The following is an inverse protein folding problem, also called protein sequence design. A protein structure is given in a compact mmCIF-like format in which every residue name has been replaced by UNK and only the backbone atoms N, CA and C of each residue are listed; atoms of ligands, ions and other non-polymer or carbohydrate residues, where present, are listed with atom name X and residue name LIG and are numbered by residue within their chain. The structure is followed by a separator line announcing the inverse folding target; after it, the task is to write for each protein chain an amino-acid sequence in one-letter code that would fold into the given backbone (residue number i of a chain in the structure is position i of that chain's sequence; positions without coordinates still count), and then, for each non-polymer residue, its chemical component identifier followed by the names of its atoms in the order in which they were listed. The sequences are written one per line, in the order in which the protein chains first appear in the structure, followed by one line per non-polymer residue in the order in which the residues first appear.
data_IF_317221238674
#
_entry.id   IF_317221238674
#
_cell.length_a   1.000
_cell.length_b   1.000
_cell.length_c   1.000
_cell.angle_alpha   90.00
_cell.angle_beta   90.00
_cell.angle_gamma   90.00
#
_symmetry.space_group_name_H-M   'P 1'
#
loop_
_entity.id
_entity.type
_entity.pdbx_description
1 polymer ?
#
# COMPACT_ATOMS: atom_id res chain seq x y z
N UNK A 1 9.25 0.71 -9.86
CA UNK A 1 8.65 2.17 -9.24
C UNK A 1 9.04 2.43 -8.13
N UNK A 2 8.68 1.92 -7.19
CA UNK A 2 8.89 2.78 -5.54
C UNK A 2 9.77 2.63 -5.04
N UNK A 3 10.52 1.41 -5.31
CA UNK A 3 12.25 1.31 -4.90
C UNK A 3 12.90 2.79 -5.53
N UNK A 4 13.06 3.20 -6.82
CA UNK A 4 13.47 4.44 -7.25
C UNK A 4 12.86 5.46 -6.95
N UNK A 5 11.46 5.43 -6.60
CA UNK A 5 10.84 7.11 -5.82
C UNK A 5 11.46 6.86 -4.27
N UNK A 6 11.66 5.69 -3.66
CA UNK A 6 11.95 5.65 -2.33
C UNK A 6 13.62 5.68 -1.76
N UNK A 7 14.37 5.99 -2.87
CA UNK A 7 15.67 5.87 -3.05
C UNK A 7 16.47 4.72 -2.58
N UNK A 8 15.52 3.63 -3.19
CA UNK A 8 16.48 2.56 -3.01
C UNK A 8 16.02 1.77 -1.52
N UNK A 9 14.74 2.28 -0.89
CA UNK A 9 14.46 2.18 0.63
C UNK A 9 13.56 1.09 0.89
N UNK A 10 13.69 0.10 1.42
CA UNK A 10 12.11 -0.87 1.44
C UNK A 10 11.42 -0.27 2.46
N UNK A 11 11.34 0.75 3.33
CA UNK A 11 10.95 1.55 4.27
C UNK A 11 11.27 2.48 4.56
N UNK A 12 10.49 3.72 4.78
CA UNK A 12 10.69 4.84 5.54
C UNK A 12 10.45 4.94 7.49
N UNK A 13 9.96 4.01 8.04
CA UNK A 13 10.13 4.11 8.88
C UNK A 13 10.93 4.06 9.92
N UNK A 14 11.34 4.62 10.70
CA UNK A 14 12.30 4.44 11.93
C UNK A 14 13.01 3.68 12.47
N UNK A 15 13.01 2.22 11.65
CA UNK A 15 13.23 0.79 12.50
C UNK A 15 14.62 0.84 12.88
N UNK A 16 14.97 0.51 13.95
CA UNK A 16 16.18 0.42 14.40
C UNK A 16 16.82 -1.18 14.44
N UNK A 17 16.23 -2.87 15.08
CA UNK A 17 16.37 -3.29 14.82
C UNK A 17 14.98 -4.63 14.96
N UNK A 18 14.00 -4.13 13.99
CA UNK A 18 12.87 -5.11 13.98
C UNK A 18 13.49 -6.60 13.54
N UNK A 19 12.79 -7.53 13.99
CA UNK A 19 12.93 -8.87 14.63
C UNK A 19 12.00 -9.67 13.98
N UNK A 20 10.81 -9.23 14.31
CA UNK A 20 9.42 -9.85 13.62
C UNK A 20 8.76 -8.99 12.70
N UNK A 21 8.50 -9.10 11.41
CA UNK A 21 7.48 -8.27 10.62
C UNK A 21 6.78 -8.90 10.14
N UNK A 22 5.38 -7.84 9.80
CA UNK A 22 4.54 -8.53 8.93
C UNK A 22 4.09 -7.90 7.66
N UNK A 23 3.96 -8.68 6.30
CA UNK A 23 3.93 -8.01 4.99
C UNK A 23 2.18 -7.93 4.94
N UNK A 24 1.06 -7.11 5.12
CA UNK A 24 -0.19 -7.43 4.82
C UNK A 24 -0.46 -7.04 3.88
N UNK A 25 -1.11 -7.97 2.83
CA UNK A 25 -1.68 -7.86 1.77
C UNK A 25 -0.31 -8.06 0.31
N UNK A 26 0.62 -9.29 1.34
CA UNK A 26 1.94 -9.45 0.39
C UNK A 26 2.73 -9.54 -1.38
N UNK A 27 1.04 -10.16 -2.15
CA UNK A 27 0.96 -9.93 -3.26
C UNK A 27 2.13 -10.88 -3.55
N UNK A 28 2.86 -10.73 -4.48
CA UNK A 28 3.54 -12.08 -5.32
C UNK A 28 4.89 -12.10 -4.12
N UNK A 29 5.02 -11.51 -2.78
CA UNK A 29 5.92 -11.94 -1.72
C UNK A 29 7.32 -10.92 -1.96
N UNK A 30 7.76 -10.55 -2.96
CA UNK A 30 8.81 -9.51 -3.70
C UNK A 30 8.97 -9.13 -2.29
N UNK A 31 8.26 -7.78 -1.45
CA UNK A 31 9.14 -6.91 -0.39
C UNK A 31 9.06 -7.60 0.82
N UNK A 32 8.13 -8.63 1.07
CA UNK A 32 8.75 -9.57 2.26
C UNK A 32 9.94 -10.09 1.85
N UNK A 33 10.34 -10.84 0.98
CA UNK A 33 11.37 -11.01 0.14
C UNK A 33 12.93 -10.69 0.41
N UNK A 34 12.46 -9.13 -0.12
CA UNK A 34 13.74 -8.21 -0.31
C UNK A 34 14.38 -7.36 0.64
N UNK A 35 13.29 -7.56 1.67
CA UNK A 35 13.24 -7.38 3.64
C UNK A 35 13.89 -8.42 4.08
N UNK A 36 13.37 -9.80 4.19
CA UNK A 36 13.96 -11.08 4.76
C UNK A 36 15.93 -11.14 4.23
N UNK A 37 16.35 -10.74 2.65
CA UNK A 37 17.39 -10.81 2.69
C UNK A 37 18.10 -9.23 2.93
N UNK A 38 17.69 -8.33 3.19
CA UNK A 38 18.21 -7.08 4.29
C UNK A 38 18.93 -7.41 5.33
N UNK A 39 17.45 -8.07 5.96
CA UNK A 39 17.50 -8.12 7.62
C UNK A 39 17.73 -9.75 8.05
N UNK A 40 18.83 -10.38 8.02
CA UNK A 40 18.63 -12.34 8.46
C UNK A 40 18.16 -12.48 9.62
N UNK A 41 18.43 -11.36 10.14
CA UNK A 41 18.10 -12.07 11.74
C UNK A 41 16.50 -11.49 12.26
N UNK A 42 15.76 -11.17 11.14
CA UNK A 42 14.01 -10.55 11.22
C UNK A 42 13.27 -12.23 10.88
N UNK A 43 12.18 -12.07 11.61
CA UNK A 43 11.37 -13.13 10.82
C UNK A 43 10.33 -12.76 10.34
N UNK A 44 10.24 -12.79 9.38
CA UNK A 44 9.13 -11.73 8.23
C UNK A 44 8.02 -12.95 7.69
N UNK A 45 6.74 -12.73 7.82
CA UNK A 45 5.82 -13.03 7.34
C UNK A 45 4.87 -12.89 6.70
N UNK A 46 4.37 -13.12 5.29
CA UNK A 46 3.68 -12.66 4.24
C UNK A 46 2.32 -12.94 4.35
N UNK A 47 1.31 -11.92 4.51
CA UNK A 47 -0.09 -12.35 4.11
C UNK A 47 -0.85 -12.15 2.95
N UNK A 48 -1.70 -12.95 2.01
CA UNK A 48 -2.27 -12.83 1.24
C UNK A 48 -3.42 -13.81 1.22
N UNK A 49 -4.64 -13.24 0.63
CA UNK A 49 -5.75 -14.12 0.02
C UNK A 49 -5.21 -14.90 -0.73
N UNK A 50 -4.30 -14.90 -1.75
CA UNK A 50 -4.45 -15.58 -3.21
C UNK A 50 -2.30 -16.70 -3.37
N UNK A 51 -3.14 -17.55 -3.09
CA UNK A 51 -0.99 -18.19 -2.58
C UNK A 51 -0.55 -17.94 -4.43
N UNK A 52 0.16 -17.01 -4.78
CA UNK A 52 0.99 -16.44 -5.47
C UNK A 52 2.41 -16.69 -5.49
N UNK A 53 3.04 -16.27 -4.37
CA UNK A 53 4.28 -16.50 -3.66
C UNK A 53 5.06 -17.59 -4.13
N UNK A 54 6.45 -17.18 -4.29
CA UNK A 54 7.24 -18.54 -4.72
C UNK A 54 7.45 -19.48 -3.94
N UNK A 55 7.54 -20.53 -3.84
CA UNK A 55 8.03 -21.45 -2.92
C UNK A 55 9.72 -21.46 -2.73
N UNK A 56 10.83 -21.02 -3.11
CA UNK A 56 12.25 -20.51 -3.16
C UNK A 56 12.33 -19.60 -2.27
N UNK A 57 12.34 -19.29 -1.15
CA UNK A 57 12.34 -17.73 -0.32
C UNK A 57 13.41 -17.94 0.37
N UNK A 58 14.33 -17.07 1.28
CA UNK A 58 14.80 -17.02 2.76
C UNK A 58 14.48 -17.64 3.65
N UNK A 59 15.34 -18.42 4.44
CA UNK A 59 14.97 -19.10 5.79
C UNK A 59 14.10 -18.17 6.47
N UNK A 60 14.53 -17.08 6.57
CA UNK A 60 13.49 -16.64 7.65
C UNK A 60 12.24 -15.41 7.26
N UNK A 61 12.09 -16.29 6.21
CA UNK A 61 10.63 -15.47 5.34
C UNK A 61 9.47 -16.89 4.97
N UNK A 62 8.42 -16.43 5.32
CA UNK A 62 7.14 -17.44 5.43
C UNK A 62 5.54 -16.52 4.79
N UNK A 63 4.98 -17.40 4.25
CA UNK A 63 4.05 -17.15 3.64
C UNK A 63 2.50 -17.83 3.98
N UNK A 64 1.68 -17.05 4.76
CA UNK A 64 0.72 -17.23 4.94
C UNK A 64 -0.54 -17.00 4.13
N UNK A 65 -1.65 -17.94 3.61
CA UNK A 65 -3.21 -17.61 3.28
C UNK A 65 -3.96 -16.90 4.36
N UNK A 66 -3.95 -16.21 4.42
CA UNK A 66 -4.68 -15.07 4.97
C UNK A 66 -5.87 -13.86 4.57
N UNK A 67 -7.08 -13.97 5.34
CA UNK A 67 -7.80 -12.61 4.87
C UNK A 67 -7.81 -11.90 5.84
N UNK A 68 -7.11 -10.58 5.82
CA UNK A 68 -6.37 -9.30 6.40
C UNK A 68 -7.64 -8.72 6.87
N UNK A 69 -9.15 -9.06 6.59
CA UNK A 69 -10.09 -8.25 6.68
C UNK A 69 -10.78 -8.87 7.97
N UNK A 70 -10.11 -10.40 8.04
CA UNK A 70 -10.64 -11.36 9.62
C UNK A 70 -10.16 -10.42 10.89
N UNK A 71 -10.44 -11.28 11.85
CA UNK A 71 -9.81 -11.40 13.04
C UNK A 71 -8.38 -11.66 13.20
N UNK A 72 -7.21 -11.37 13.30
CA UNK A 72 -6.10 -11.94 13.45
C UNK A 72 -5.77 -12.97 14.29
N UNK A 73 -5.23 -14.19 13.60
CA UNK A 73 -5.03 -15.27 14.68
C UNK A 73 -3.74 -14.97 15.70
N UNK A 74 -2.83 -13.62 15.20
CA UNK A 74 -1.74 -13.44 15.91
C UNK A 74 -1.98 -13.41 17.17
N UNK A 75 -0.90 -13.00 17.82
CA UNK A 75 -1.24 -12.87 19.64
C UNK A 75 -0.65 -11.26 19.38
N UNK A 76 -1.61 -10.60 20.37
CA UNK A 76 -1.39 -9.26 20.77
C UNK A 76 0.34 -9.06 21.35
N UNK A 77 1.04 -7.83 20.27
CA UNK A 77 2.23 -7.55 20.85
C UNK A 77 3.06 -8.39 20.40
N UNK A 78 3.00 -9.17 18.86
CA UNK A 78 3.80 -9.89 18.11
C UNK A 78 4.94 -9.29 17.61
N UNK A 79 4.18 -8.56 16.38
CA UNK A 79 5.54 -7.80 15.72
C UNK A 79 5.87 -6.19 15.95
N UNK A 80 7.35 -6.40 15.77
CA UNK A 80 8.46 -5.21 15.52
C UNK A 80 7.74 -4.15 14.06
N UNK A 81 7.45 -4.46 13.26
CA UNK A 81 7.17 -3.93 11.84
C UNK A 81 6.48 -4.57 11.34
N UNK A 82 4.81 -3.51 11.04
CA UNK A 82 3.87 -4.24 9.97
C UNK A 82 3.90 -3.20 8.69
N UNK A 83 4.38 -3.92 7.75
CA UNK A 83 3.91 -2.96 6.21
C UNK A 83 2.74 -3.62 5.13
N UNK A 84 1.98 -2.57 5.18
CA UNK A 84 0.74 -2.05 4.16
C UNK A 84 1.65 -1.72 2.83
N UNK A 85 0.65 -2.48 1.96
CA UNK A 85 0.96 -1.36 0.67
C UNK A 85 0.32 -1.77 -0.85
N UNK A 86 -0.27 -0.80 -1.33
CA UNK A 86 -1.08 -1.24 -2.24
C UNK A 86 -2.65 -1.69 -2.57
N UNK A 87 -3.24 -1.51 -0.80
CA UNK A 87 -4.39 -2.69 -0.36
C UNK A 87 -5.58 -1.37 -0.26
N UNK A 88 -5.49 -0.02 -1.39
CA UNK A 88 -6.59 0.82 -0.98
C UNK A 88 -7.56 0.34 -2.33
N UNK A 89 -8.70 0.22 -1.64
CA UNK A 89 -10.08 -0.69 -1.78
C UNK A 89 -10.38 -1.89 -1.48
N UNK A 90 -8.97 -2.48 -0.96
CA UNK A 90 -9.60 -4.35 0.02
C UNK A 90 -10.29 -4.29 0.44
N UNK A 91 -10.22 -3.25 1.79
CA UNK A 91 -11.27 -3.36 2.75
C UNK A 91 -12.32 -2.50 3.23
N UNK A 92 -13.06 -3.11 3.81
CA UNK A 92 -14.19 -2.35 3.98
C UNK A 92 -14.12 -1.56 5.25
N UNK A 93 -13.87 -1.71 6.10
CA UNK A 93 -13.53 -1.41 7.69
C UNK A 93 -11.94 -1.59 7.68
N UNK A 94 -11.39 -0.31 7.11
CA UNK A 94 -10.20 -0.22 7.84
C UNK A 94 -9.95 0.03 8.83
N UNK A 95 -10.75 0.59 9.95
CA UNK A 95 -10.36 0.74 11.44
C UNK A 95 -10.37 -0.56 11.93
N UNK A 96 -11.19 -1.13 11.38
CA UNK A 96 -10.53 -2.64 11.78
C UNK A 96 -9.45 -3.39 12.05
N UNK A 97 -8.62 -3.03 10.59
CA UNK A 97 -7.53 -3.46 10.14
C UNK A 97 -6.13 -2.69 10.94
N UNK A 98 -6.89 -1.42 11.30
CA UNK A 98 -5.61 -0.52 11.92
C UNK A 98 -5.55 -0.90 13.38
N UNK A 99 -6.79 -1.54 13.81
CA UNK A 99 -7.17 -2.23 15.24
C UNK A 99 -6.20 -3.14 15.50
N UNK A 100 -6.50 -3.99 14.24
CA UNK A 100 -5.55 -5.37 14.49
C UNK A 100 -3.84 -5.17 14.07
N UNK A 101 -3.59 -4.13 13.53
CA UNK A 101 -2.48 -3.50 13.49
C UNK A 101 -1.36 -3.03 14.67
N UNK A 102 -2.43 -2.43 15.22
CA UNK A 102 -2.13 -1.74 16.72
C UNK A 102 -1.95 -2.95 17.95
N UNK A 103 -2.90 -4.12 18.03
CA UNK A 103 -3.07 -4.69 18.83
C UNK A 103 -1.71 -6.26 18.52
N UNK A 104 -1.63 -5.60 17.25
CA UNK A 104 -0.12 -7.09 16.84
C UNK A 104 0.76 -6.19 17.24
N UNK A 105 1.09 -4.96 17.04
CA UNK A 105 2.29 -4.50 17.11
C UNK A 105 2.47 -4.25 18.86
N UNK A 106 4.10 -4.95 19.09
CA UNK A 106 4.70 -4.24 19.60
C UNK A 106 4.46 -2.92 20.56
N UNK A 107 4.84 -2.31 22.09
CA UNK A 107 5.07 -1.30 22.43
C UNK A 107 6.48 -0.62 21.80
N UNK A 108 5.81 0.36 21.06
CA UNK A 108 7.60 0.73 19.95
C UNK A 108 7.50 0.30 19.07
N UNK A 109 6.80 -0.48 18.51
CA UNK A 109 6.91 -1.12 17.00
C UNK A 109 5.67 -0.24 16.12
N UNK A 110 6.46 -0.33 15.17
CA UNK A 110 5.82 0.25 13.54
C UNK A 110 4.87 0.04 12.72
N UNK A 111 3.79 1.03 12.26
CA UNK A 111 3.25 0.39 11.22
C UNK A 111 3.38 1.40 9.68
N UNK A 112 3.80 0.99 8.65
CA UNK A 112 4.20 2.15 7.99
C UNK A 112 2.74 0.97 6.50
N UNK A 113 2.30 2.39 6.10
CA UNK A 113 1.35 1.79 5.00
C UNK A 113 1.28 3.13 4.03
N UNK A 114 2.23 2.35 3.00
CA UNK A 114 1.71 3.15 1.73
C UNK A 114 1.14 2.77 0.81
N UNK A 115 0.51 4.16 -0.41
CA UNK A 115 -0.70 4.56 -1.14
C UNK A 115 -0.28 5.00 -1.92
N UNK A 116 -1.01 4.62 -3.46
CA UNK A 116 -0.75 5.71 -4.12
C UNK A 116 -1.97 6.52 -4.45
N UNK A 117 -2.37 7.82 -4.46
CA UNK A 117 -3.29 8.32 -4.66
C UNK A 117 -3.96 8.18 -6.35
N UNK A 118 -5.31 7.80 -6.01
CA UNK A 118 -6.52 7.95 -7.20
C UNK A 118 -6.45 8.67 -7.85
N UNK A 119 -6.21 10.25 -7.60
CA UNK A 119 -6.66 11.60 -7.82
C UNK A 119 -5.52 12.03 -8.67
N UNK A 120 -5.01 11.51 -10.11
CA UNK A 120 -4.15 12.86 -10.82
C UNK A 120 -4.46 14.63 -10.71
N UNK A 121 -3.00 14.56 -10.46
CA UNK A 121 -2.80 15.98 -10.39
C UNK A 121 -1.56 16.68 -11.13
N UNK A 122 -1.82 17.71 -11.05
CA UNK A 122 -1.00 18.62 -12.12
C UNK A 122 -0.27 20.32 -11.20
N UNK A 123 0.88 20.42 -11.35
CA UNK A 123 1.79 21.28 -10.49
C UNK A 123 1.50 22.66 -10.87
N UNK A 124 1.38 22.95 -12.42
CA UNK A 124 1.49 23.84 -13.65
C UNK A 124 0.32 24.19 -13.94
N UNK A 125 -1.24 23.64 -13.62
CA UNK A 125 -2.48 23.35 -14.47
C UNK A 125 -2.31 23.21 -16.08
N UNK A 126 -1.48 22.21 -16.20
CA UNK A 126 -1.64 21.75 -17.18
C UNK A 126 -2.95 20.80 -17.39
N UNK A 127 -3.38 20.02 -16.28
CA UNK A 127 -4.09 19.51 -16.38
C UNK A 127 -6.03 19.86 -16.24
N UNK A 128 -6.71 19.95 -17.14
CA UNK A 128 -7.70 20.64 -17.12
C UNK A 128 -8.71 20.50 -16.11
N UNK A 129 -9.68 20.80 -15.92
CA UNK A 129 -10.24 20.06 -14.35
C UNK A 129 -11.86 19.68 -15.01
N UNK A 130 -11.81 19.30 -15.94
CA UNK A 130 -12.54 18.54 -16.84
C UNK A 130 -11.94 17.43 -17.90
N UNK A 131 -10.91 16.99 -17.32
CA UNK A 131 -10.19 16.18 -18.22
C UNK A 131 -10.47 14.26 -17.78
N UNK A 132 -10.44 13.46 -18.84
CA UNK A 132 -10.64 12.54 -18.34
C UNK A 132 -9.94 11.53 -17.03
N UNK A 133 -9.19 12.60 -16.25
CA UNK A 133 -8.52 12.05 -15.09
C UNK A 133 -9.83 12.51 -14.06
N UNK A 134 -10.53 13.66 -14.27
CA UNK A 134 -11.70 13.72 -13.33
C UNK A 134 -12.70 12.73 -13.61
N UNK A 135 -13.06 11.99 -14.21
CA UNK A 135 -13.81 11.41 -14.63
C UNK A 135 -13.25 10.07 -14.37
N UNK A 136 -12.07 9.70 -14.01
CA UNK A 136 -11.21 8.47 -13.45
C UNK A 136 -11.23 8.03 -12.26
N UNK A 137 -11.55 9.76 -11.40
CA UNK A 137 -11.75 9.75 -9.78
C UNK A 137 -12.77 9.71 -9.63
N UNK A 138 -14.01 9.95 -9.93
CA UNK A 138 -15.23 9.69 -10.12
C UNK A 138 -15.89 8.31 -9.95
N UNK A 139 -14.82 7.56 -11.28
CA UNK A 139 -15.31 6.42 -10.95
C UNK A 139 -14.61 5.13 -9.64
N UNK A 140 -13.54 5.62 -8.81
CA UNK A 140 -13.60 5.17 -7.90
C UNK A 140 -14.27 5.43 -6.86
N UNK A 141 -14.38 6.69 -6.65
CA UNK A 141 -15.51 7.27 -5.73
C UNK A 141 -16.99 6.29 -5.76
N UNK A 142 -17.55 6.34 -7.05
CA UNK A 142 -18.82 5.46 -7.40
C UNK A 142 -18.57 3.44 -7.19
N UNK A 143 -17.82 3.30 -7.84
CA UNK A 143 -17.31 2.29 -7.18
C UNK A 143 -16.74 1.75 -5.19
N UNK A 144 -16.17 2.53 -4.57
CA UNK A 144 -16.52 2.63 -3.31
C UNK A 144 -17.65 2.95 -2.69
N UNK A 145 -18.51 3.63 -3.31
CA UNK A 145 -19.98 3.99 -2.64
C UNK A 145 -20.21 2.75 -3.30
N UNK A 146 -20.74 1.59 -4.05
CA UNK A 146 -21.30 0.24 -4.48
C UNK A 146 -20.45 -0.28 -3.08
N UNK A 147 -19.35 -0.94 -3.37
CA UNK A 147 -18.45 -1.63 -2.33
C UNK A 147 -18.73 -1.70 -1.15
N UNK A 148 -18.82 -0.24 -0.68
CA UNK A 148 -18.29 -0.14 0.98
C UNK A 148 -17.00 -0.07 1.19
N UNK A 149 -15.85 -0.37 -0.14
CA UNK A 149 -14.67 -0.34 -0.04
C UNK A 149 -13.85 0.86 -0.24
N UNK A 150 -13.56 2.14 0.38
CA UNK A 150 -12.81 2.88 -0.06
C UNK A 150 -11.82 3.08 -1.17
N UNK A 151 -12.16 3.87 -2.21
CA UNK A 151 -10.69 4.29 -2.88
C UNK A 151 -10.13 5.39 -2.69
N UNK A 152 -10.23 6.57 -1.39
CA UNK A 152 -9.96 8.01 -1.48
C UNK A 152 -9.43 7.67 -0.17
N UNK A 153 -9.22 7.02 0.57
CA UNK A 153 -8.41 6.65 2.05
C UNK A 153 -7.41 7.51 2.28
N UNK A 154 -6.67 7.75 1.20
CA UNK A 154 -5.51 8.80 1.65
C UNK A 154 -5.62 10.22 0.81
N UNK A 155 -6.70 10.32 0.02
CA UNK A 155 -6.81 11.82 -0.09
C UNK A 155 -7.31 12.36 1.03
N UNK A 156 -8.25 12.20 1.63
CA UNK A 156 -9.21 12.88 2.69
C UNK A 156 -8.65 12.93 3.94
N UNK A 157 -7.79 12.17 4.07
CA UNK A 157 -6.92 12.27 5.44
C UNK A 157 -7.75 11.32 6.72
N UNK A 158 -7.97 10.25 5.74
CA UNK A 158 -8.99 9.22 6.56
C UNK A 158 -8.42 8.25 7.13
N UNK A 159 -7.11 7.85 6.73
CA UNK A 159 -6.26 7.10 7.09
C UNK A 159 -5.80 7.59 8.56
N UNK A 160 -4.92 8.95 8.76
CA UNK A 160 -5.13 9.22 9.80
C UNK A 160 -6.12 8.96 11.36
N UNK A 161 -7.42 9.59 11.19
CA UNK A 161 -8.51 9.74 11.75
C UNK A 161 -8.31 7.88 12.49
N UNK A 162 -8.37 7.39 10.91
CA UNK A 162 -8.58 5.84 11.60
C UNK A 162 -7.07 4.94 12.39
N UNK A 163 -5.90 5.58 12.23
CA UNK A 163 -4.68 5.40 13.04
C UNK A 163 -5.06 5.89 14.35
N UNK A 164 -5.61 6.82 15.00
CA UNK A 164 -5.72 7.70 15.80
C UNK A 164 -6.57 6.84 16.74
N UNK A 165 -7.64 6.46 16.30
CA UNK A 165 -9.00 5.77 16.98
C UNK A 165 -8.42 4.41 17.33
N UNK A 166 -7.20 3.77 16.21
CA UNK A 166 -6.83 2.45 16.74
C UNK A 166 -5.67 2.59 18.19
N UNK A 167 -5.29 3.64 18.37
CA UNK A 167 -4.46 3.68 19.54
C UNK A 167 -2.90 4.75 19.21
N UNK A 168 -2.63 4.54 17.63
CA UNK A 168 -1.45 4.97 17.38
C UNK A 168 -1.18 6.50 17.47
N UNK A 169 0.23 7.17 18.10
CA UNK A 169 0.18 8.30 18.49
C UNK A 169 1.36 8.95 17.92
N UNK A 170 2.48 8.55 17.35
CA UNK A 170 3.12 9.13 16.38
C UNK A 170 2.71 9.06 14.69
N UNK A 171 1.94 9.97 14.66
CA UNK A 171 1.61 9.25 12.81
C UNK A 171 2.31 11.06 12.10
N UNK A 172 3.39 10.09 11.01
CA UNK A 172 4.26 10.54 10.27
C UNK A 172 3.27 10.63 9.21
N UNK A 173 2.96 11.37 8.30
CA UNK A 173 2.72 11.57 6.74
C UNK A 173 3.77 12.13 6.01
N UNK A 174 4.42 11.16 5.01
CA UNK A 174 5.32 11.99 3.74
C UNK A 174 4.64 11.54 2.35
N UNK A 175 4.65 12.24 1.49
CA UNK A 175 3.73 12.59 0.12
C UNK A 175 4.73 12.15 -0.56
N UNK A 176 5.28 11.85 -1.57
CA UNK A 176 5.77 11.44 -2.92
C UNK A 176 4.86 11.81 -3.85
N UNK A 177 5.49 12.52 -4.56
CA UNK A 177 4.79 13.17 -6.14
C UNK A 177 5.70 11.96 -7.01
N UNK A 178 4.94 11.19 -7.71
CA UNK A 178 5.21 10.24 -8.54
C UNK A 178 5.00 10.35 -10.01
N UNK A 179 5.41 11.42 -10.78
CA UNK A 179 5.03 12.27 -11.87
C UNK A 179 4.57 10.88 -13.24
N UNK A 180 3.81 11.01 -14.40
CA UNK A 180 3.54 9.88 -15.07
C UNK A 180 3.82 10.53 -15.95
N UNK A 181 4.63 9.58 -16.61
CA UNK A 181 5.62 9.71 -18.14
C UNK A 181 6.63 10.38 -18.18
N UNK A 182 7.97 10.82 -18.86
CA UNK A 182 9.16 10.98 -18.63
C UNK A 182 9.58 12.42 -19.15
N UNK A 183 8.45 12.99 -18.61
CA UNK A 183 8.73 14.86 -18.98
C UNK A 183 9.33 15.32 -17.70
N UNK A 184 9.63 14.84 -16.47
CA UNK A 184 10.30 15.52 -15.64
C UNK A 184 12.20 15.47 -16.55
N UNK A 185 12.74 16.51 -16.17
CA UNK A 185 13.84 16.53 -16.69
C UNK A 185 15.12 16.05 -15.57
N UNK A 186 14.91 15.96 -14.49
CA UNK A 186 15.49 15.08 -13.57
C UNK A 186 15.31 13.58 -13.60
N UNK A 187 16.79 13.13 -14.11
CA UNK A 187 16.83 11.73 -14.04
C UNK A 187 16.08 10.62 -13.38
N UNK A 188 15.53 10.99 -12.32
CA UNK A 188 15.44 10.19 -11.51
C UNK A 188 13.73 9.68 -11.33
N UNK A 189 13.52 11.57 -11.72
CA UNK A 189 11.99 11.76 -11.83
C UNK A 189 11.79 11.02 -13.35
N UNK A 190 11.86 11.29 -14.19
CA UNK A 190 12.14 10.75 -15.56
C UNK A 190 11.54 9.30 -15.55
N UNK A 191 12.82 8.43 -14.81
CA UNK A 191 12.49 7.17 -14.91
C UNK A 191 11.49 6.63 -13.72
N UNK A 192 11.02 6.75 -12.63
CA UNK A 192 10.33 6.83 -11.89
C UNK A 192 8.91 7.40 -12.60
N UNK A 193 8.64 8.18 -13.46
CA UNK A 193 7.41 8.51 -13.93
C UNK A 193 7.36 7.58 -15.44
N UNK A 194 8.38 7.11 -16.25
CA UNK A 194 8.04 5.95 -17.26
C UNK A 194 7.45 4.83 -16.50
N UNK A 195 8.31 4.19 -15.55
CA UNK A 195 7.71 3.21 -14.86
C UNK A 195 5.70 3.22 -14.37
N UNK A 196 5.87 4.66 -13.37
CA UNK A 196 4.42 4.46 -13.32
C UNK A 196 3.64 4.86 -14.95
N UNK A 197 3.95 5.59 -15.69
CA UNK A 197 3.12 5.36 -16.91
C UNK A 197 2.86 3.62 -17.06
N UNK A 198 3.79 3.27 -17.25
CA UNK A 198 3.52 1.76 -17.83
C UNK A 198 3.08 0.76 -16.56
N UNK A 199 2.87 0.97 -15.42
CA UNK A 199 1.89 0.36 -14.46
C UNK A 199 0.84 1.06 -14.49
N UNK A 200 0.42 2.39 -14.89
CA UNK A 200 -0.89 2.55 -15.47
C UNK A 200 -1.42 2.34 -16.24
N UNK A 201 -0.74 2.17 -17.72
CA UNK A 201 -1.23 1.36 -19.04
C UNK A 201 -1.44 0.34 -18.61
N UNK A 202 -0.69 -0.49 -18.16
CA UNK A 202 -0.98 -2.16 -17.66
C UNK A 202 -2.05 -2.44 -16.78
N UNK A 203 -1.93 -1.73 -16.18
CA UNK A 203 -3.66 -1.69 -14.68
C UNK A 203 -4.58 -1.09 -15.29
N UNK A 204 -4.67 -0.11 -16.48
CA UNK A 204 -6.15 0.44 -16.91
C UNK A 204 -7.03 -1.22 -17.26
N UNK A 205 -6.78 -1.96 -17.75
CA UNK A 205 -7.63 -3.38 -18.19
C UNK A 205 -7.75 -3.74 -17.02
N UNK A 206 -6.84 -4.37 -16.21
CA UNK A 206 -7.61 -5.13 -15.48
C UNK A 206 -8.24 -4.32 -14.43
N UNK A 207 -7.78 -3.24 -13.55
CA UNK A 207 -8.93 -2.52 -12.71
C UNK A 207 -9.65 -2.02 -13.36
N UNK A 208 -9.30 -0.91 -14.56
CA UNK A 208 -10.56 0.20 -15.04
C UNK A 208 -11.80 -0.93 -15.71
N UNK A 209 -11.09 -2.30 -16.22
CA UNK A 209 -12.24 -2.62 -16.59
C UNK A 209 -13.16 -3.59 -15.98
N UNK A 210 -12.93 -3.90 -14.93
CA UNK A 210 -13.55 -4.89 -13.79
C UNK A 210 -14.42 -3.58 -13.26
N UNK A 211 -13.81 -2.52 -12.86
CA UNK A 211 -14.94 -1.90 -11.72
C UNK A 211 -15.73 -1.52 -13.16
N UNK A 212 -15.55 -0.94 -13.86
CA UNK A 212 -17.07 -0.55 -14.84
C UNK A 212 -17.72 -1.46 -15.17
N UNK A 213 -17.13 -2.68 -15.30
CA UNK A 213 -18.53 -3.57 -16.10
C UNK A 213 -18.88 -4.50 -15.13
N UNK A 214 -18.45 -4.19 -14.20
CA UNK A 214 -18.76 -5.74 -12.74
C UNK A 214 -19.19 -5.15 -11.45
N UNK A 215 -18.85 -3.59 -11.34
CA UNK A 215 -18.64 -3.14 -9.98
C UNK A 215 -19.83 -1.75 -10.28
N UNK A 216 -19.81 -1.11 -11.85
CA UNK A 216 -20.25 0.12 -11.80
C UNK A 216 -21.51 -0.03 -12.33
N UNK A 217 -22.03 -0.94 -13.43
CA UNK A 217 -23.22 -1.38 -13.98
C UNK A 217 -24.03 -1.48 -13.20
#
# INVERSE_FOLDING_TARGET
MLDLALDNKLFLAPLKNAQTVLDVGTGTGIWAIDFADEFPEAEVTGIDLSPTQPTWVPPNCKFELDDASQDWTFPDNTFDYIHIRYMIGCFQDWSKLYRECFRCLKPGGWLEHLECSTHVQSDDGSLPADSVWAEWREIFARAGEKTGQTFEGIDDDNWIKWMNRAGFSNIQRKMIKTPIGGWPADKKWKEVGQFNRVSLETGLERFGLYILTNIID
#
